data_IF_305035173996
#
_entry.id   IF_305035173996
#
_cell.length_a   1.000
_cell.length_b   1.000
_cell.length_c   1.000
_cell.angle_alpha   90.00
_cell.angle_beta   90.00
_cell.angle_gamma   90.00
#
_symmetry.space_group_name_H-M   'P 1'
#
loop_
_entity.id
_entity.type
_entity.pdbx_description
1 polymer ?
#
# COMPACT_ATOMS: atom_id res chain seq x y z
N UNK A 1 -24.98 7.59 0.90
CA UNK A 1 -24.71 6.34 2.14
C UNK A 1 -23.04 6.49 2.09
N UNK A 2 -22.60 7.17 2.54
CA UNK A 2 -20.83 7.31 2.73
C UNK A 2 -20.10 6.84 3.82
N UNK A 3 -20.34 5.61 3.61
CA UNK A 3 -19.89 4.72 4.52
C UNK A 3 -18.20 5.18 4.80
N UNK A 4 -17.90 6.34 4.88
CA UNK A 4 -16.36 6.68 5.12
C UNK A 4 -15.86 6.02 6.50
N UNK A 5 -15.39 4.44 6.66
CA UNK A 5 -14.72 3.61 7.54
C UNK A 5 -13.82 4.14 7.93
N UNK A 6 -13.61 5.16 9.08
CA UNK A 6 -12.94 5.79 9.90
C UNK A 6 -11.77 4.39 10.83
N UNK A 7 -11.68 3.32 10.25
CA UNK A 7 -10.79 2.57 10.45
C UNK A 7 -9.63 2.75 11.21
N UNK A 8 -9.43 2.63 12.54
CA UNK A 8 -7.94 2.93 13.01
C UNK A 8 -6.96 2.34 11.81
N UNK A 9 -5.88 3.69 11.28
CA UNK A 9 -5.39 2.90 10.24
C UNK A 9 -4.31 2.07 10.81
N UNK A 10 -4.16 1.11 11.28
CA UNK A 10 -3.13 0.43 11.87
C UNK A 10 -3.56 -1.33 10.87
N UNK A 11 -2.69 -1.37 10.04
CA UNK A 11 -2.18 -2.28 9.16
C UNK A 11 -2.28 -3.12 10.24
N UNK A 12 -2.84 -4.25 9.84
CA UNK A 12 -1.89 -5.91 10.91
C UNK A 12 -1.69 -7.06 9.51
N UNK A 13 -1.18 -7.80 9.32
CA UNK A 13 -0.35 -8.62 9.17
C UNK A 13 -0.32 -10.02 10.30
N UNK A 14 -1.08 -10.90 9.36
CA UNK A 14 -1.23 -12.18 10.88
C UNK A 14 -1.12 -13.46 9.70
N UNK A 15 -0.61 -14.98 10.18
CA UNK A 15 -0.43 -15.82 9.67
C UNK A 15 -1.26 -16.67 9.89
N UNK A 16 -2.27 -17.18 9.76
CA UNK A 16 -3.56 -17.90 10.00
C UNK A 16 -2.78 -19.51 10.82
N UNK A 17 -3.42 -20.09 11.53
CA UNK A 17 -2.95 -21.64 11.76
C UNK A 17 -3.15 -22.37 11.16
N UNK A 18 -4.13 -21.96 10.20
CA UNK A 18 -4.44 -22.83 8.51
C UNK A 18 -3.39 -22.86 7.71
N UNK A 19 -2.02 -22.06 8.01
CA UNK A 19 -1.47 -21.68 7.00
C UNK A 19 -1.41 -20.43 6.12
N UNK A 20 -2.68 -20.04 6.22
CA UNK A 20 -3.11 -18.72 5.61
C UNK A 20 -2.72 -17.38 5.88
N UNK A 21 -2.51 -16.30 4.97
CA UNK A 21 -2.23 -14.95 5.21
C UNK A 21 -3.25 -13.98 5.22
N UNK A 22 -3.17 -13.36 6.42
CA UNK A 22 -4.31 -12.20 6.45
C UNK A 22 -3.48 -11.04 6.33
N UNK A 23 -4.39 -9.83 5.59
CA UNK A 23 -3.73 -8.55 5.58
C UNK A 23 -4.90 -8.00 5.75
N UNK A 24 -5.08 -7.22 6.89
CA UNK A 24 -6.16 -6.18 7.19
C UNK A 24 -6.00 -4.91 7.71
N UNK A 25 -6.77 -3.79 6.54
CA UNK A 25 -6.53 -2.64 7.33
C UNK A 25 -8.01 -1.69 6.75
N UNK A 26 -8.06 -1.51 8.53
CA UNK A 26 -9.88 -0.73 8.73
C UNK A 26 -10.87 -1.97 8.30
N UNK A 27 -11.63 -1.66 7.43
CA UNK A 27 -12.59 -3.10 7.56
C UNK A 27 -12.57 -4.16 6.55
N UNK A 28 -11.36 -4.08 6.06
CA UNK A 28 -10.75 -4.72 4.66
C UNK A 28 -10.25 -5.96 5.13
N UNK A 29 -10.31 -6.90 4.94
CA UNK A 29 -9.43 -8.13 5.25
C UNK A 29 -9.10 -9.02 4.23
N UNK A 30 -7.80 -8.86 3.08
CA UNK A 30 -7.37 -9.52 2.19
C UNK A 30 -6.76 -11.17 2.79
N UNK A 31 -7.60 -12.10 2.31
CA UNK A 31 -7.20 -13.95 2.47
C UNK A 31 -6.35 -14.03 1.39
N UNK A 32 -5.08 -14.53 1.70
CA UNK A 32 -4.34 -15.26 1.01
C UNK A 32 -3.95 -16.65 1.21
N UNK A 33 -4.13 -17.37 -0.20
CA UNK A 33 -3.18 -18.52 0.11
C UNK A 33 -1.21 -18.23 0.32
N UNK A 34 -0.54 -19.10 0.46
CA UNK A 34 0.93 -18.53 0.48
C UNK A 34 1.51 -18.12 -0.31
N UNK A 35 1.34 -18.96 -2.04
CA UNK A 35 1.76 -18.08 -3.40
C UNK A 35 1.48 -16.87 -3.50
N UNK A 36 0.32 -16.90 -3.43
CA UNK A 36 -1.06 -15.42 -3.36
C UNK A 36 0.19 -13.96 -2.84
N UNK A 37 0.34 -14.50 -1.37
CA UNK A 37 0.62 -13.57 -0.71
C UNK A 37 2.19 -13.53 -0.76
N UNK A 38 2.98 -14.32 -1.57
CA UNK A 38 4.51 -13.73 -2.01
C UNK A 38 4.06 -13.09 -2.81
N UNK A 39 3.60 -13.24 -4.24
CA UNK A 39 3.10 -12.33 -5.22
C UNK A 39 2.57 -11.21 -4.90
N UNK A 40 1.67 -10.76 -4.14
CA UNK A 40 1.06 -9.56 -3.46
C UNK A 40 2.28 -8.89 -2.87
N UNK A 41 2.93 -9.35 -1.98
CA UNK A 41 4.19 -8.47 -1.27
C UNK A 41 5.72 -8.31 -2.73
N UNK A 42 5.91 -9.31 -3.12
CA UNK A 42 6.54 -8.38 -4.66
C UNK A 42 6.20 -7.50 -5.23
N UNK A 43 4.79 -7.28 -5.28
CA UNK A 43 4.30 -6.27 -6.22
C UNK A 43 4.66 -5.06 -5.16
N UNK A 44 3.82 -5.23 -4.13
CA UNK A 44 3.96 -4.10 -3.09
C UNK A 44 5.26 -3.80 -2.80
N UNK A 45 6.23 -4.42 -2.63
CA UNK A 45 8.10 -4.24 -2.49
C UNK A 45 8.51 -3.46 -3.75
N UNK A 46 7.84 -3.60 -5.00
CA UNK A 46 8.30 -2.92 -6.45
C UNK A 46 8.09 -1.26 -6.27
N UNK A 47 6.49 -1.56 -6.00
CA UNK A 47 5.58 -0.20 -5.87
C UNK A 47 6.27 0.81 -4.59
N UNK A 48 6.54 0.41 -3.54
CA UNK A 48 7.66 0.95 -2.57
C UNK A 48 9.08 1.53 -2.99
N UNK A 49 9.70 0.63 -3.72
CA UNK A 49 11.06 1.04 -4.43
C UNK A 49 10.67 2.48 -5.16
N UNK A 50 9.52 2.17 -6.27
CA UNK A 50 9.26 3.54 -6.92
C UNK A 50 9.06 4.58 -6.10
N UNK A 51 8.28 4.51 -5.30
CA UNK A 51 8.09 5.92 -4.42
C UNK A 51 9.02 6.58 -3.81
N UNK A 52 9.95 5.57 -3.20
CA UNK A 52 11.24 6.16 -2.68
C UNK A 52 11.42 6.50 -3.85
N UNK A 53 11.96 6.45 -4.39
CA UNK A 53 12.57 6.74 -5.90
C UNK A 53 12.39 8.03 -6.09
N UNK A 54 10.78 8.15 -6.05
CA UNK A 54 10.30 9.43 -6.89
C UNK A 54 10.51 10.44 -5.70
N UNK A 55 10.45 10.35 -4.23
CA UNK A 55 10.64 11.06 -3.37
C UNK A 55 11.98 11.97 -3.24
N UNK A 56 13.10 11.06 -3.40
CA UNK A 56 14.34 11.14 -3.52
C UNK A 56 14.24 12.35 -4.93
N UNK A 57 14.11 11.71 -5.81
CA UNK A 57 14.21 13.20 -7.36
C UNK A 57 13.30 14.19 -7.08
N UNK A 58 12.36 13.92 -6.02
CA UNK A 58 12.13 15.92 -5.90
C UNK A 58 12.57 16.29 -4.83
N UNK A 59 13.34 15.93 -3.93
CA UNK A 59 14.50 16.49 -3.32
C UNK A 59 15.76 17.33 -3.57
N UNK A 60 15.75 16.65 -4.83
CA UNK A 60 16.83 17.36 -5.98
C UNK A 60 16.34 17.97 -6.75
N UNK A 61 15.18 18.50 -7.07
CA UNK A 61 14.80 19.37 -7.58
C UNK A 61 14.38 20.82 -7.50
N UNK A 62 15.54 21.63 -7.73
CA UNK A 62 15.26 23.09 -7.30
C UNK A 62 14.28 23.18 -7.54
N UNK A 63 13.33 24.05 -6.62
CA UNK A 63 11.86 24.84 -7.36
C UNK A 63 12.15 25.52 -8.28
N UNK A 64 11.17 24.68 -9.13
CA UNK A 64 10.53 25.42 -10.54
C UNK A 64 9.22 25.15 -10.79
N UNK A 65 8.13 25.91 -11.02
CA UNK A 65 6.78 25.71 -11.52
C UNK A 65 6.16 24.62 -10.98
N UNK A 66 4.96 24.83 -10.72
CA UNK A 66 3.51 24.50 -11.02
C UNK A 66 3.22 23.73 -12.18
N UNK A 67 2.89 22.43 -12.07
CA UNK A 67 1.89 22.25 -12.71
C UNK A 67 0.33 21.21 -12.05
N UNK A 68 -0.55 21.72 -11.75
CA UNK A 68 -1.37 21.12 -11.36
C UNK A 68 -1.83 19.93 -12.17
N UNK A 69 -1.89 18.88 -11.40
CA UNK A 69 -2.63 17.39 -12.50
C UNK A 69 -3.26 16.64 -11.37
N UNK A 70 -4.56 16.94 -11.50
CA UNK A 70 -5.72 15.93 -11.31
C UNK A 70 -5.56 14.80 -11.52
N UNK A 71 -5.23 13.17 -10.53
CA UNK A 71 -5.26 12.13 -10.87
C UNK A 71 -7.13 12.17 -10.93
N UNK A 72 -7.49 11.53 -12.53
CA UNK A 72 -9.00 10.48 -12.62
C UNK A 72 -8.96 9.52 -11.89
#
# INVERSE_FOLDING_TARGET
MDNVIHGNGQAALNVCGCGRLHFTYGPITLHFDRDEFVAFADAVARLASQLRQADDSRSLAPSSAYSDTMCH
#
